data_IF_481583046203
#
_entry.id   IF_481583046203
#
_cell.length_a   1.000
_cell.length_b   1.000
_cell.length_c   1.000
_cell.angle_alpha   90.00
_cell.angle_beta   90.00
_cell.angle_gamma   90.00
#
_symmetry.space_group_name_H-M   'P 1'
#
loop_
_entity.id
_entity.type
_entity.pdbx_description
1 polymer ?
#
# COMPACT_ATOMS: atom_id res chain seq x y z
N UNK A 1 -25.19 48.00 16.73
CA UNK A 1 -25.10 47.33 15.52
C UNK A 1 -24.24 45.97 15.23
N UNK A 2 -24.42 44.73 14.39
CA UNK A 2 -23.83 44.53 13.73
C UNK A 2 -23.48 42.76 14.35
N UNK A 3 -23.15 42.20 14.54
CA UNK A 3 -22.95 40.24 14.50
C UNK A 3 -22.33 40.41 13.17
N UNK A 4 -20.99 40.29 13.19
CA UNK A 4 -19.75 39.58 11.90
C UNK A 4 -20.25 38.15 12.07
N UNK A 5 -20.40 37.47 11.46
CA UNK A 5 -20.77 36.40 10.82
C UNK A 5 -19.62 35.78 10.24
N UNK A 6 -19.17 35.13 10.71
CA UNK A 6 -17.96 34.21 9.95
C UNK A 6 -18.17 34.09 8.35
N UNK A 7 -17.18 34.24 7.80
CA UNK A 7 -17.16 33.72 6.14
C UNK A 7 -15.60 33.18 6.19
N UNK A 8 -15.24 31.71 6.99
CA UNK A 8 -14.24 31.03 6.60
C UNK A 8 -14.43 30.84 5.23
N UNK A 9 -13.94 31.15 4.38
CA UNK A 9 -13.48 30.62 2.94
C UNK A 9 -13.78 29.33 2.87
N UNK A 10 -14.78 28.51 2.48
CA UNK A 10 -14.96 26.94 2.23
C UNK A 10 -14.22 26.82 1.04
N UNK A 11 -13.45 26.80 0.89
CA UNK A 11 -12.07 25.90 -0.40
C UNK A 11 -13.51 24.65 -1.14
N UNK A 12 -13.55 25.76 -2.27
CA UNK A 12 -14.20 24.92 -3.01
C UNK A 12 -13.84 22.93 -3.00
N UNK A 13 -15.14 22.54 -2.85
CA UNK A 13 -14.72 20.58 -2.76
C UNK A 13 -13.80 20.37 -3.64
N UNK A 14 -13.82 21.09 -5.11
CA UNK A 14 -12.83 20.50 -6.12
C UNK A 14 -11.27 21.00 -6.03
N UNK A 15 -10.94 22.12 -4.87
CA UNK A 15 -9.81 22.28 -4.83
C UNK A 15 -9.24 21.63 -3.77
N UNK A 16 -10.03 21.30 -2.95
CA UNK A 16 -9.71 20.51 -1.37
C UNK A 16 -9.52 18.88 -2.29
N UNK A 17 -10.11 18.40 -3.25
CA UNK A 17 -9.92 16.84 -3.43
C UNK A 17 -8.71 16.72 -4.57
N UNK A 18 -7.94 18.54 -5.22
CA UNK A 18 -7.04 18.39 -5.55
C UNK A 18 -5.66 18.45 -4.78
N UNK A 19 -5.99 18.99 -3.70
CA UNK A 19 -4.57 19.28 -2.48
C UNK A 19 -4.91 18.00 -2.15
N UNK A 20 -5.58 16.88 -1.52
CA UNK A 20 -5.57 15.65 -1.25
C UNK A 20 -5.02 14.78 -1.94
N UNK A 21 -5.34 15.13 -3.34
CA UNK A 21 -4.40 14.06 -4.55
C UNK A 21 -2.96 14.73 -3.95
N UNK A 22 -2.73 15.70 -4.08
CA UNK A 22 -1.19 16.16 -4.26
C UNK A 22 -0.45 16.05 -2.61
N UNK A 23 -1.35 16.15 -1.66
CA UNK A 23 -0.47 15.51 -0.41
C UNK A 23 -0.48 13.51 -0.44
N UNK A 24 -1.44 13.29 -0.83
CA UNK A 24 -1.15 11.50 -1.30
C UNK A 24 -0.45 11.57 -2.03
N UNK A 25 -0.08 11.86 -3.21
CA UNK A 25 1.10 11.92 -4.26
C UNK A 25 2.38 12.26 -3.53
N UNK A 26 2.78 13.44 -2.32
CA UNK A 26 3.90 13.48 -1.56
C UNK A 26 4.15 12.27 -0.78
N UNK A 27 3.11 11.87 -0.03
CA UNK A 27 3.43 11.17 1.28
C UNK A 27 3.85 9.54 0.39
N UNK A 28 3.09 9.53 -0.59
CA UNK A 28 3.89 7.83 -1.45
C UNK A 28 4.72 8.23 -2.29
N UNK A 29 5.40 9.57 -2.18
CA UNK A 29 6.61 9.61 -2.87
C UNK A 29 7.94 9.53 -1.65
N UNK A 30 7.45 10.50 -0.63
CA UNK A 30 8.57 10.10 0.90
C UNK A 30 8.39 8.90 1.30
N UNK A 31 7.77 7.31 0.67
CA UNK A 31 7.57 6.55 0.81
C UNK A 31 8.51 5.71 0.05
N UNK A 32 8.72 6.20 -0.68
CA UNK A 32 9.93 5.62 -2.07
C UNK A 32 10.91 5.68 -1.53
N UNK A 33 11.45 4.23 -1.50
CA UNK A 33 13.06 3.99 -1.02
C UNK A 33 13.85 4.42 -2.09
N UNK A 34 15.10 5.38 -1.35
CA UNK A 34 15.72 6.21 -2.25
C UNK A 34 16.95 4.92 -3.64
N UNK A 35 16.07 3.90 -4.31
CA UNK A 35 16.81 3.50 -5.09
C UNK A 35 15.89 3.11 -6.18
N UNK A 36 16.61 3.87 -7.71
CA UNK A 36 15.49 3.52 -8.55
C UNK A 36 15.52 1.79 -8.86
N UNK A 37 14.19 1.30 -9.36
CA UNK A 37 14.20 -0.06 -8.87
C UNK A 37 14.42 -0.64 -9.95
N UNK A 38 15.76 -1.53 -10.35
CA UNK A 38 16.08 -2.66 -11.06
C UNK A 38 14.61 -3.41 -11.78
N UNK A 39 13.60 -3.08 -11.69
CA UNK A 39 12.41 -3.08 -12.73
C UNK A 39 12.84 -3.87 -13.66
N UNK A 40 13.04 -5.29 -14.06
CA UNK A 40 13.95 -5.38 -15.66
C UNK A 40 12.87 -5.21 -16.83
N UNK A 41 13.39 -4.65 -18.12
CA UNK A 41 12.57 -4.47 -19.08
C UNK A 41 11.75 -5.92 -19.47
N UNK A 42 10.57 -5.59 -19.82
CA UNK A 42 9.93 -6.88 -20.14
C UNK A 42 8.24 -7.19 -19.22
N UNK A 43 8.79 -5.99 -18.52
CA UNK A 43 6.85 -6.08 -17.76
C UNK A 43 5.97 -4.99 -18.13
N UNK A 44 4.76 -5.33 -18.29
CA UNK A 44 3.86 -4.34 -18.53
C UNK A 44 3.80 -3.27 -17.72
N UNK A 45 2.94 -2.05 -18.02
CA UNK A 45 2.55 -1.26 -17.21
C UNK A 45 2.42 -1.11 -16.06
N UNK A 46 1.24 -2.13 -16.09
CA UNK A 46 -0.01 -3.03 -14.93
C UNK A 46 1.04 -3.66 -14.10
N UNK A 47 2.03 -5.05 -13.94
CA UNK A 47 2.73 -5.21 -14.04
C UNK A 47 3.57 -4.69 -12.84
N UNK A 48 4.17 -3.23 -13.68
CA UNK A 48 5.45 -2.40 -12.84
C UNK A 48 4.68 -1.81 -11.61
N UNK A 49 3.53 -1.53 -12.12
CA UNK A 49 3.00 -1.00 -10.76
C UNK A 49 2.36 -1.92 -9.73
N UNK A 50 2.23 -2.90 -9.75
CA UNK A 50 2.09 -4.30 -8.89
C UNK A 50 3.32 -4.50 -8.16
N UNK A 51 4.38 -4.38 -9.06
CA UNK A 51 5.68 -4.67 -8.55
C UNK A 51 6.40 -3.32 -7.66
N UNK A 52 5.69 -2.42 -7.86
CA UNK A 52 6.28 -1.17 -6.97
C UNK A 52 5.20 -0.96 -6.13
N UNK A 53 4.04 -1.63 -5.89
CA UNK A 53 2.84 -1.56 -4.52
C UNK A 53 3.21 -2.51 -3.69
N UNK A 54 3.96 -3.50 -4.27
CA UNK A 54 4.21 -5.15 -3.54
C UNK A 54 5.82 -3.94 -2.76
N UNK A 55 6.45 -3.44 -3.54
CA UNK A 55 7.96 -3.04 -2.75
C UNK A 55 7.81 -1.97 -2.07
N UNK A 56 6.35 -0.80 -2.26
CA UNK A 56 6.60 -0.48 -1.20
C UNK A 56 5.00 -0.54 0.17
N UNK A 57 4.89 -1.97 -0.32
CA UNK A 57 4.33 -2.21 1.12
C UNK A 57 2.36 -1.60 1.13
N UNK A 58 2.28 -1.12 0.06
CA UNK A 58 0.99 -0.60 -0.45
C UNK A 58 0.04 -1.21 -1.47
N UNK A 59 0.22 -2.45 -1.89
CA UNK A 59 -0.10 -3.70 -2.60
C UNK A 59 -1.58 -4.05 -1.99
N UNK A 60 -1.81 -4.44 -0.50
CA UNK A 60 -3.11 -4.21 0.05
C UNK A 60 -3.16 -3.14 0.44
N UNK A 61 -4.44 -2.73 -0.01
CA UNK A 61 -5.45 -1.55 0.52
C UNK A 61 -6.35 -2.21 1.50
N UNK A 62 -6.71 -1.32 2.86
CA UNK A 62 -8.14 -0.99 3.53
C UNK A 62 -8.77 -2.15 2.56
N UNK A 63 -9.23 -1.53 1.47
CA UNK A 63 -10.57 -2.27 0.60
C UNK A 63 -10.24 -3.81 0.37
N UNK A 64 -9.22 -3.59 -0.18
CA UNK A 64 -8.70 -5.58 -0.51
C UNK A 64 -8.62 -6.28 0.77
N UNK A 65 -7.94 -5.81 1.87
CA UNK A 65 -8.34 -6.63 2.95
C UNK A 65 -9.71 -6.64 3.33
N UNK A 66 -10.29 -6.07 3.64
CA UNK A 66 -11.90 -6.31 3.73
C UNK A 66 -12.22 -7.41 2.31
N UNK A 67 -11.95 -7.48 1.40
CA UNK A 67 -12.61 -8.05 0.02
C UNK A 67 -12.07 -9.90 0.42
N UNK A 68 -10.88 -9.82 1.43
CA UNK A 68 -10.03 -11.17 1.81
C UNK A 68 -10.60 -11.89 3.16
N UNK A 69 -11.84 -10.84 3.76
CA UNK A 69 -11.82 -10.77 5.14
C UNK A 69 -10.93 -11.23 5.91
N UNK A 70 -9.79 -10.24 5.24
CA UNK A 70 -8.92 -10.16 6.68
C UNK A 70 -8.97 -8.39 7.69
N UNK A 71 -8.77 -8.66 8.56
CA UNK A 71 -9.43 -7.64 9.48
C UNK A 71 -7.75 -7.22 9.92
N UNK A 72 -7.46 -5.99 9.94
CA UNK A 72 -6.22 -4.82 9.89
C UNK A 72 -5.53 -5.60 11.06
N UNK A 73 -5.88 -6.74 12.02
CA UNK A 73 -5.23 -7.22 13.32
C UNK A 73 -4.83 -7.95 13.26
N UNK A 74 -5.00 -8.76 12.27
CA UNK A 74 -4.73 -10.85 12.31
C UNK A 74 -3.42 -10.65 11.55
N UNK A 75 -2.13 -10.68 12.40
CA UNK A 75 -0.97 -11.09 11.62
C UNK A 75 -1.48 -12.02 11.35
N UNK A 76 -1.45 -12.48 10.10
CA UNK A 76 -1.51 -13.56 8.56
C UNK A 76 -0.51 -14.44 9.26
N UNK A 77 -0.80 -15.81 10.44
CA UNK A 77 0.06 -16.89 10.54
C UNK A 77 0.56 -17.54 9.57
N UNK A 78 1.40 -18.04 8.62
CA UNK A 78 2.23 -18.94 7.46
C UNK A 78 1.41 -20.00 7.72
N UNK A 79 0.66 -21.02 7.01
CA UNK A 79 0.29 -22.28 7.43
C UNK A 79 0.96 -23.12 6.65
N UNK A 80 1.85 -22.85 6.16
CA UNK A 80 2.61 -24.03 5.39
C UNK A 80 4.02 -24.23 5.94
N UNK A 81 5.03 -23.33 6.69
CA UNK A 81 5.93 -23.61 7.62
C UNK A 81 5.34 -24.49 8.61
N UNK A 82 6.27 -25.07 9.25
CA UNK A 82 5.72 -25.68 10.44
C UNK A 82 6.41 -24.47 12.01
N UNK A 83 6.78 -23.41 11.71
CA UNK A 83 7.80 -22.19 12.63
C UNK A 83 5.90 -22.06 12.89
N UNK A 84 5.19 -21.53 12.15
CA UNK A 84 4.15 -20.80 12.57
C UNK A 84 4.53 -18.99 12.29
N UNK A 85 5.45 -19.01 11.18
CA UNK A 85 6.01 -17.32 11.64
C UNK A 85 5.29 -16.63 10.94
N UNK A 86 5.27 -15.30 10.69
CA UNK A 86 3.95 -14.30 10.18
C UNK A 86 4.40 -14.65 9.22
N UNK A 87 3.02 -14.79 8.15
CA UNK A 87 2.53 -14.99 6.59
C UNK A 87 3.16 -13.26 5.87
N UNK A 88 4.14 -12.72 6.23
CA UNK A 88 4.57 -11.77 5.59
C UNK A 88 4.68 -12.30 3.91
N UNK A 89 4.82 -10.68 3.13
CA UNK A 89 5.38 -10.71 1.45
C UNK A 89 6.67 -11.63 1.70
N UNK A 90 7.93 -11.48 2.16
CA UNK A 90 9.39 -12.27 2.25
C UNK A 90 9.30 -13.51 3.34
N UNK A 91 8.20 -13.51 3.80
CA UNK A 91 8.12 -14.96 4.69
C UNK A 91 7.73 -16.03 2.98
N UNK A 92 6.96 -15.62 2.72
CA UNK A 92 5.65 -15.98 1.60
C UNK A 92 6.58 -16.36 0.39
N UNK A 93 7.26 -15.56 0.23
CA UNK A 93 8.01 -15.91 -1.21
C UNK A 93 9.78 -15.62 -1.13
N UNK A 94 10.19 -15.80 0.31
CA UNK A 94 12.09 -15.69 0.07
C UNK A 94 12.63 -16.36 1.50
N UNK A 95 11.84 -16.62 2.54
CA UNK A 95 11.70 -17.38 3.52
C UNK A 95 11.21 -18.66 4.16
N UNK A 96 10.17 -19.15 3.80
CA UNK A 96 9.06 -20.17 3.52
C UNK A 96 9.86 -21.75 3.70
N UNK A 97 10.23 -22.41 4.15
CA UNK A 97 10.77 -23.56 4.22
C UNK A 97 9.71 -24.40 3.11
N UNK A 98 8.49 -24.56 3.94
CA UNK A 98 7.43 -25.46 3.96
C UNK A 98 6.86 -25.12 2.39
N UNK A 99 7.42 -23.73 1.45
CA UNK A 99 6.78 -23.67 0.09
C UNK A 99 8.12 -23.78 -1.08
N UNK A 100 9.34 -24.27 -0.48
CA UNK A 100 10.11 -24.51 -1.24
C UNK A 100 10.45 -25.76 -2.42
N UNK A 101 9.06 -26.37 -2.25
CA UNK A 101 8.78 -27.52 -3.44
C UNK A 101 8.05 -26.91 -4.25
N UNK A 102 7.61 -25.70 -4.21
CA UNK A 102 6.83 -25.15 -5.45
C UNK A 102 7.24 -23.54 -6.02
N UNK A 103 9.02 -23.60 -5.61
CA UNK A 103 9.62 -22.49 -6.25
C UNK A 103 10.20 -22.99 -7.42
#
# INVERSE_FOLDING_TARGET
TSREKTKAEAIDPEERAELDKLERKAYLRSQLPPTDSNILAGYSRWETVRIRRIRTNTALTPSKLVFFGLKEDMDPTCTSCSEGAEATLQHMLWACKGLEHHR
#
